data_IF_647682046839
#
_entry.id   IF_647682046839
#
_cell.length_a   1.000
_cell.length_b   1.000
_cell.length_c   1.000
_cell.angle_alpha   90.00
_cell.angle_beta   90.00
_cell.angle_gamma   90.00
#
_symmetry.space_group_name_H-M   'P 1'
#
loop_
_entity.id
_entity.type
_entity.pdbx_description
1 polymer ?
#
# COMPACT_ATOMS: atom_id res chain seq x y z
N UNK A 1 -9.15 -20.88 -15.87
CA UNK A 1 -9.29 -19.10 -15.40
C UNK A 1 -10.15 -18.61 -16.54
N UNK A 2 -10.43 -17.58 -16.27
CA UNK A 2 -11.65 -17.06 -16.81
C UNK A 2 -10.61 -15.85 -17.70
N UNK A 3 -11.52 -15.67 -18.84
CA UNK A 3 -10.56 -14.92 -19.73
C UNK A 3 -11.51 -13.91 -20.62
N UNK A 4 -11.00 -12.56 -20.49
CA UNK A 4 -11.68 -11.64 -21.30
C UNK A 4 -10.93 -10.49 -21.90
N UNK A 5 -11.40 -10.45 -23.30
CA UNK A 5 -10.29 -8.93 -23.95
C UNK A 5 -11.07 -7.81 -24.01
N UNK A 6 -10.05 -6.90 -24.54
CA UNK A 6 -10.03 -5.24 -24.50
C UNK A 6 -10.91 -5.10 -22.94
N UNK A 7 -10.61 -5.24 -21.82
CA UNK A 7 -11.51 -5.68 -20.65
C UNK A 7 -10.79 -4.52 -19.78
N UNK A 8 -11.96 -3.71 -18.66
CA UNK A 8 -11.70 -2.53 -18.68
C UNK A 8 -10.74 -2.68 -16.96
N UNK A 9 -9.78 -2.28 -16.79
CA UNK A 9 -8.93 -1.61 -15.70
C UNK A 9 -9.16 -1.50 -14.63
N UNK A 10 -10.25 -0.16 -14.69
CA UNK A 10 -10.33 0.75 -14.01
C UNK A 10 -11.04 -0.14 -12.79
N UNK A 11 -12.34 -1.04 -12.84
CA UNK A 11 -13.13 -1.57 -11.73
C UNK A 11 -12.29 -2.50 -10.80
N UNK A 12 -10.69 -3.03 -11.45
CA UNK A 12 -10.27 -3.59 -10.62
C UNK A 12 -9.07 -2.33 -9.82
N UNK A 13 -9.42 -1.67 -9.48
CA UNK A 13 -8.36 -0.32 -8.73
C UNK A 13 -9.02 0.08 -7.73
N UNK A 14 -8.65 0.46 -7.19
CA UNK A 14 -9.17 1.37 -6.21
C UNK A 14 -9.16 2.96 -6.45
N UNK A 15 -8.95 3.47 -7.55
CA UNK A 15 -9.22 4.61 -8.13
C UNK A 15 -10.26 4.79 -9.08
N UNK A 16 -11.03 3.57 -9.46
CA UNK A 16 -10.89 3.29 -10.47
C UNK A 16 -11.00 3.77 -11.80
N UNK A 17 -9.82 4.13 -11.76
CA UNK A 17 -9.04 4.56 -13.28
C UNK A 17 -8.00 3.44 -13.58
N UNK A 18 -7.86 3.68 -14.99
CA UNK A 18 -7.18 3.04 -15.73
C UNK A 18 -7.87 2.34 -17.38
N UNK A 19 -7.35 2.43 -18.57
CA UNK A 19 -7.89 1.88 -19.71
C UNK A 19 -7.92 0.60 -19.76
N UNK A 20 -8.57 -0.25 -20.92
CA UNK A 20 -8.51 -1.36 -20.84
C UNK A 20 -7.42 -2.52 -21.17
N UNK A 21 -7.29 -3.71 -20.59
CA UNK A 21 -6.20 -4.53 -21.06
C UNK A 21 -6.14 -5.13 -22.15
N UNK A 22 -5.57 -5.57 -23.28
CA UNK A 22 -6.12 -6.37 -24.39
C UNK A 22 -5.89 -7.64 -23.87
N UNK A 23 -5.64 -8.53 -22.60
CA UNK A 23 -5.99 -9.81 -22.45
C UNK A 23 -6.02 -9.60 -20.97
N UNK A 24 -7.43 -10.06 -20.12
CA UNK A 24 -7.45 -10.17 -19.15
C UNK A 24 -7.70 -11.27 -18.64
N UNK A 25 -7.16 -12.39 -17.60
CA UNK A 25 -6.92 -13.76 -17.20
C UNK A 25 -7.13 -13.71 -15.91
N UNK A 26 -8.36 -14.02 -15.45
CA UNK A 26 -8.49 -14.06 -13.88
C UNK A 26 -8.25 -15.64 -12.96
N UNK A 27 -7.41 -16.03 -12.46
CA UNK A 27 -6.57 -17.19 -12.24
C UNK A 27 -7.58 -17.83 -10.40
N UNK A 28 -7.66 -18.53 -10.21
CA UNK A 28 -8.26 -19.10 -8.75
C UNK A 28 -7.66 -20.12 -8.41
N UNK A 29 -6.34 -20.70 -8.74
CA UNK A 29 -5.52 -21.55 -8.15
C UNK A 29 -4.06 -21.27 -8.64
N UNK A 30 -3.21 -21.91 -7.65
CA UNK A 30 -1.58 -21.35 -7.97
C UNK A 30 -0.87 -22.41 -9.87
N UNK A 31 -1.89 -23.20 -9.89
CA UNK A 31 -1.49 -23.99 -11.19
C UNK A 31 -1.87 -23.11 -12.50
N UNK A 32 -2.91 -22.26 -12.17
CA UNK A 32 -3.62 -21.44 -12.78
C UNK A 32 -2.89 -19.72 -13.22
N UNK A 33 -2.14 -19.50 -12.10
CA UNK A 33 -1.33 -18.34 -12.12
C UNK A 33 0.12 -18.73 -12.89
N UNK A 34 0.59 -19.55 -12.42
CA UNK A 34 1.98 -20.62 -13.03
C UNK A 34 1.50 -20.62 -14.50
N UNK A 35 0.24 -20.85 -15.07
CA UNK A 35 0.59 -21.43 -16.49
C UNK A 35 0.56 -20.21 -17.17
N UNK A 36 -0.64 -19.00 -17.05
CA UNK A 36 -0.78 -17.59 -17.23
C UNK A 36 0.71 -16.79 -17.34
N UNK A 37 1.71 -17.19 -16.07
CA UNK A 37 2.70 -16.35 -16.33
C UNK A 37 3.52 -17.17 -17.35
N UNK A 38 3.66 -18.70 -17.27
CA UNK A 38 4.99 -19.40 -18.75
C UNK A 38 4.43 -19.06 -19.49
N UNK A 39 3.06 -18.65 -20.26
CA UNK A 39 2.23 -18.24 -21.00
C UNK A 39 3.10 -17.53 -21.73
N UNK A 40 2.80 -15.89 -20.89
CA UNK A 40 3.39 -15.12 -21.00
C UNK A 40 4.84 -14.51 -21.05
N UNK A 41 5.37 -15.29 -20.79
CA UNK A 41 6.86 -15.25 -20.63
C UNK A 41 7.24 -16.13 -21.82
N UNK A 42 6.74 -17.23 -22.23
CA UNK A 42 7.13 -17.79 -23.59
C UNK A 42 6.78 -16.98 -24.41
N UNK A 43 5.71 -16.38 -24.83
CA UNK A 43 5.40 -15.56 -26.06
C UNK A 43 5.72 -14.22 -25.68
N UNK A 44 6.68 -13.85 -25.20
CA UNK A 44 7.04 -12.80 -24.94
C UNK A 44 6.01 -11.45 -24.45
N UNK A 45 4.25 -11.63 -23.85
CA UNK A 45 3.72 -10.89 -23.67
C UNK A 45 3.97 -9.80 -22.57
N UNK A 46 3.82 -8.39 -23.18
CA UNK A 46 4.05 -8.11 -21.08
C UNK A 46 2.59 -8.41 -20.28
N UNK A 47 3.16 -8.82 -18.89
CA UNK A 47 2.45 -9.39 -18.18
C UNK A 47 2.46 -8.06 -16.71
N UNK A 48 0.94 -7.81 -16.37
CA UNK A 48 0.86 -7.14 -15.44
C UNK A 48 0.23 -8.20 -14.24
N UNK A 49 0.50 -8.01 -13.52
CA UNK A 49 -0.25 -8.98 -11.94
C UNK A 49 -0.92 -8.14 -11.10
N UNK A 50 -2.41 -8.08 -11.50
CA UNK A 50 -3.15 -7.17 -10.68
C UNK A 50 -3.80 -8.53 -9.13
N UNK A 51 -3.86 -8.28 -8.07
CA UNK A 51 -3.98 -8.84 -6.85
C UNK A 51 -5.44 -7.54 -6.77
N UNK A 52 -5.52 -6.57 -5.62
CA UNK A 52 -6.86 -6.49 -5.19
C UNK A 52 -6.91 -4.45 -5.62
N UNK A 53 -5.61 -4.35 -6.63
CA UNK A 53 -5.40 -3.27 -7.53
C UNK A 53 -5.51 -2.09 -6.34
N UNK A 54 -4.57 -2.32 -4.97
CA UNK A 54 -5.38 -0.86 -4.13
C UNK A 54 -4.24 0.16 -4.17
N UNK A 55 -2.99 -0.16 -5.19
CA UNK A 55 -1.79 0.68 -5.25
C UNK A 55 -1.10 0.54 -6.76
N UNK A 56 -1.88 0.39 -7.88
CA UNK A 56 -2.25 0.88 -8.89
C UNK A 56 -2.25 2.36 -9.33
N UNK A 57 -1.58 2.87 -10.15
CA UNK A 57 -1.95 3.96 -11.34
C UNK A 57 -2.28 3.65 -12.72
N UNK A 58 -3.10 3.25 -13.39
CA UNK A 58 -2.99 2.46 -14.50
C UNK A 58 -3.36 3.49 -15.93
N UNK A 59 -2.75 3.76 -16.93
CA UNK A 59 -2.74 5.06 -18.18
C UNK A 59 -4.31 4.59 -18.38
N UNK A 60 -4.59 5.85 -19.00
CA UNK A 60 -6.05 6.13 -19.89
C UNK A 60 -6.02 4.97 -20.93
N UNK A 61 -4.96 4.82 -21.84
CA UNK A 61 -4.38 4.13 -22.91
C UNK A 61 -4.61 2.66 -22.40
N UNK A 62 -4.67 2.20 -20.85
CA UNK A 62 -5.16 0.68 -20.30
C UNK A 62 -3.56 -0.08 -20.49
N UNK A 63 -3.16 -1.67 -20.89
CA UNK A 63 -2.25 -2.30 -21.20
C UNK A 63 -2.02 -2.86 -21.99
N UNK A 64 -1.42 -3.07 -22.87
CA UNK A 64 -1.07 -3.72 -24.15
C UNK A 64 -0.44 -4.78 -24.10
N UNK A 65 -1.00 -5.98 -23.56
CA UNK A 65 -0.24 -6.86 -22.77
C UNK A 65 -1.76 -7.49 -21.74
N UNK A 66 -1.15 -8.90 -21.18
CA UNK A 66 -1.91 -10.08 -20.26
C UNK A 66 -1.48 -9.30 -18.72
N UNK A 67 -3.41 -8.90 -18.55
CA UNK A 67 -3.63 -8.88 -17.25
C UNK A 67 -3.90 -9.82 -16.50
N UNK A 68 -3.34 -10.29 -15.05
CA UNK A 68 -3.31 -11.42 -14.80
C UNK A 68 -3.88 -11.02 -13.17
N UNK A 69 -5.09 -11.42 -12.85
CA UNK A 69 -5.98 -11.16 -11.93
C UNK A 69 -5.77 -12.30 -11.23
N UNK A 70 -4.83 -12.12 -9.87
CA UNK A 70 -4.92 -13.08 -8.55
C UNK A 70 -6.34 -13.35 -8.10
N UNK A 71 -7.14 -14.27 -7.77
CA UNK A 71 -8.26 -14.57 -7.04
C UNK A 71 -8.14 -15.73 -5.98
N UNK A 72 -7.10 -16.50 -6.25
CA UNK A 72 -6.85 -17.70 -5.30
C UNK A 72 -7.39 -17.39 -4.10
N UNK A 73 -7.81 -18.50 -3.32
CA UNK A 73 -8.10 -18.47 -2.21
C UNK A 73 -8.07 -19.26 -1.21
N UNK A 74 -7.57 -19.16 -0.03
CA UNK A 74 -7.13 -20.19 1.18
C UNK A 74 -6.25 -19.56 2.51
N UNK A 75 -7.00 -20.05 3.04
CA UNK A 75 -6.92 -19.14 4.77
C UNK A 75 -6.88 -20.89 5.42
N UNK A 76 -5.36 -20.85 5.89
CA UNK A 76 -5.09 -21.97 6.84
C UNK A 76 -4.42 -21.11 7.95
N UNK A 77 -4.90 -22.19 8.98
CA UNK A 77 -5.08 -21.43 10.56
C UNK A 77 -4.34 -22.79 11.17
N UNK A 78 -3.33 -22.73 11.80
CA UNK A 78 -2.88 -24.05 12.58
C UNK A 78 -2.07 -23.34 13.82
N UNK A 79 -2.93 -23.26 15.19
CA UNK A 79 -2.79 -22.82 16.61
C UNK A 79 -1.79 -20.94 15.84
N UNK A 80 -0.92 -20.73 15.88
CA UNK A 80 -0.05 -19.30 16.05
C UNK A 80 0.12 -18.75 14.01
N UNK A 81 0.18 -20.23 13.38
CA UNK A 81 1.15 -19.70 12.16
C UNK A 81 -0.59 -20.19 11.09
N UNK A 82 -0.14 -19.07 10.23
CA UNK A 82 -1.49 -18.66 9.08
C UNK A 82 -0.87 -18.43 8.31
N UNK A 83 -1.43 -19.72 7.02
CA UNK A 83 -0.64 -19.55 5.58
C UNK A 83 -2.24 -18.84 4.57
N UNK A 84 -2.17 -18.03 3.39
CA UNK A 84 -3.21 -16.85 2.79
C UNK A 84 -2.97 -17.12 1.35
N UNK A 85 -3.48 -17.67 0.68
CA UNK A 85 -3.23 -17.78 -0.68
C UNK A 85 -3.18 -16.32 -1.21
N UNK A 86 -2.34 -15.99 -2.25
CA UNK A 86 -2.28 -14.54 -2.66
C UNK A 86 -3.72 -13.51 -3.17
N UNK A 87 -4.97 -14.13 -3.48
CA UNK A 87 -5.69 -13.72 -3.85
C UNK A 87 -6.68 -13.65 -2.52
N UNK A 88 -6.18 -13.84 -1.15
CA UNK A 88 -7.06 -13.88 0.06
C UNK A 88 -7.19 -12.09 0.13
N UNK A 89 -8.70 -11.84 0.38
CA UNK A 89 -8.79 -10.36 0.76
C UNK A 89 -8.20 -9.79 1.97
N UNK A 90 -7.42 -9.32 1.92
CA UNK A 90 -6.61 -8.46 2.95
C UNK A 90 -7.43 -8.29 4.27
N UNK A 91 -7.96 -7.57 4.46
CA UNK A 91 -9.10 -6.79 5.72
C UNK A 91 -9.83 -7.99 6.35
N UNK A 92 -10.72 -8.98 5.25
CA UNK A 92 -10.96 -10.51 5.59
C UNK A 92 -10.17 -11.32 6.32
N UNK A 93 -9.06 -11.69 6.11
CA UNK A 93 -7.98 -12.16 6.60
C UNK A 93 -8.04 -11.80 8.19
N UNK A 94 -7.27 -10.32 8.00
CA UNK A 94 -7.13 -9.61 9.66
C UNK A 94 -8.21 -10.03 10.61
N UNK A 95 -9.47 -9.60 10.18
CA UNK A 95 -10.86 -9.82 11.01
C UNK A 95 -10.77 -11.30 11.37
N UNK A 96 -10.44 -12.32 10.31
CA UNK A 96 -10.45 -13.39 10.86
C UNK A 96 -9.34 -14.39 11.71
N UNK A 97 -8.37 -13.21 11.94
CA UNK A 97 -7.62 -13.41 12.77
C UNK A 97 -7.49 -13.13 14.37
N UNK A 98 -8.64 -11.81 14.41
CA UNK A 98 -9.01 -11.05 15.18
C UNK A 98 -9.67 -12.01 15.99
N UNK A 99 -11.08 -12.34 14.91
CA UNK A 99 -11.62 -13.67 15.59
C UNK A 99 -11.06 -14.90 16.04
N UNK A 100 -10.38 -15.51 16.17
CA UNK A 100 -9.28 -16.32 16.35
C UNK A 100 -8.37 -15.99 17.76
N UNK A 101 -8.44 -14.75 17.93
CA UNK A 101 -7.87 -14.23 19.39
C UNK A 101 -6.41 -14.49 18.98
N UNK A 102 -5.54 -13.93 17.55
CA UNK A 102 -4.60 -13.96 17.33
C UNK A 102 -4.35 -12.22 16.87
N UNK A 103 -3.22 -12.01 17.78
CA UNK A 103 -2.32 -10.58 17.80
C UNK A 103 -1.72 -10.89 16.97
N UNK A 104 -1.18 -9.56 16.23
CA UNK A 104 0.20 -9.28 15.44
C UNK A 104 0.41 -8.28 13.89
N UNK A 105 -1.18 -8.42 13.57
CA UNK A 105 -1.65 -7.67 12.06
C UNK A 105 -2.62 -7.03 12.17
N UNK A 106 -3.82 -7.29 13.79
CA UNK A 106 -4.99 -6.65 13.72
C UNK A 106 -4.97 -4.97 13.48
N UNK A 107 -3.89 -3.99 13.72
CA UNK A 107 -3.87 -2.66 13.44
C UNK A 107 -3.76 -2.63 11.81
N UNK A 108 -3.33 -3.29 10.86
CA UNK A 108 -3.85 -3.06 9.50
C UNK A 108 -4.80 -3.52 8.99
N UNK A 109 -5.73 -3.85 10.10
CA UNK A 109 -7.25 -3.55 9.59
C UNK A 109 -7.68 -2.84 8.59
N UNK A 110 -8.42 -3.12 7.29
CA UNK A 110 -8.90 -2.07 6.57
C UNK A 110 -8.09 -1.81 5.40
N UNK A 111 -6.75 -1.86 5.10
CA UNK A 111 -5.82 -1.86 4.20
C UNK A 111 -6.24 -2.45 2.90
N UNK A 112 -6.75 -1.83 2.00
CA UNK A 112 -7.46 -2.32 0.61
C UNK A 112 -5.84 -3.52 0.11
N UNK A 113 -6.89 -4.25 -0.62
CA UNK A 113 -6.12 -5.11 -1.15
C UNK A 113 -5.88 -6.80 -1.03
N UNK A 114 -4.97 -7.36 -1.84
CA UNK A 114 -4.52 -9.31 -1.41
C UNK A 114 -3.32 -9.63 -0.28
N UNK A 115 -3.83 -10.60 0.00
CA UNK A 115 -2.57 -10.85 0.64
C UNK A 115 -1.26 -11.51 0.08
N UNK A 116 -1.38 -11.42 -0.97
CA UNK A 116 -0.21 -11.64 -1.78
C UNK A 116 0.44 -10.39 -2.20
N UNK A 117 -0.21 -9.01 -2.38
CA UNK A 117 0.19 -7.93 -2.48
C UNK A 117 1.09 -7.10 -1.51
N UNK A 118 0.94 -7.83 0.26
CA UNK A 118 1.26 -7.24 1.02
C UNK A 118 3.00 -7.08 1.10
N UNK A 119 3.64 -8.47 1.20
CA UNK A 119 5.30 -8.29 1.42
C UNK A 119 5.48 -7.76 0.16
N UNK A 120 4.80 -7.04 -0.74
CA UNK A 120 5.84 -6.39 -2.26
C UNK A 120 6.37 -4.96 -2.10
N UNK A 121 6.20 -4.30 -0.74
CA UNK A 121 6.21 -3.19 0.00
C UNK A 121 6.00 -2.97 1.10
N UNK A 122 6.20 -3.97 2.38
CA UNK A 122 6.28 -4.27 3.40
C UNK A 122 4.90 -3.39 3.99
N UNK A 123 3.82 -3.90 3.58
CA UNK A 123 2.04 -2.95 4.15
C UNK A 123 2.60 -3.07 5.69
N UNK A 124 2.32 -1.65 5.95
CA UNK A 124 2.49 -1.16 7.21
C UNK A 124 1.42 0.27 7.59
N UNK A 125 0.83 0.20 8.99
CA UNK A 125 0.34 1.07 9.59
C UNK A 125 -0.14 1.00 10.64
N UNK A 126 -0.16 2.26 11.70
CA UNK A 126 -0.40 1.76 13.29
C UNK A 126 0.44 1.59 13.93
N UNK A 127 1.37 1.74 13.18
CA UNK A 127 3.05 0.70 14.09
C UNK A 127 3.01 -0.64 13.94
N UNK A 128 2.62 -1.37 13.31
CA UNK A 128 2.90 -2.60 12.44
C UNK A 128 3.22 -2.83 11.05
N UNK A 129 4.03 -3.55 10.70
CA UNK A 129 4.31 -4.10 9.58
C UNK A 129 4.30 -5.28 9.51
N UNK A 130 3.90 -6.22 8.02
CA UNK A 130 3.64 -7.02 7.62
C UNK A 130 5.19 -8.23 8.07
N UNK A 131 6.08 -7.05 8.29
CA UNK A 131 7.37 -7.79 8.00
C UNK A 131 7.89 -8.40 9.25
N UNK A 132 6.89 -8.38 9.73
CA UNK A 132 7.40 -8.91 11.73
C UNK A 132 6.56 -10.01 11.85
N UNK A 133 5.39 -10.04 11.19
CA UNK A 133 5.09 -11.40 11.24
C UNK A 133 5.03 -12.63 10.15
N UNK A 134 5.79 -11.81 8.88
CA UNK A 134 5.74 -12.76 8.24
C UNK A 134 7.08 -13.86 8.70
N UNK A 135 6.36 -15.16 7.77
CA UNK A 135 7.92 -15.89 7.83
C UNK A 135 8.28 -16.53 6.92
N UNK A 136 8.04 -16.29 5.83
CA UNK A 136 8.25 -16.98 4.55
C UNK A 136 7.01 -16.29 3.53
N UNK A 137 7.31 -16.31 1.97
CA UNK A 137 7.02 -16.13 1.08
C UNK A 137 7.03 -17.24 -0.18
N UNK A 138 5.77 -17.82 -0.44
CA UNK A 138 5.60 -18.67 -1.79
C UNK A 138 5.42 -18.36 -3.08
N UNK A 139 6.60 -17.81 -3.85
CA UNK A 139 6.68 -17.25 -5.11
C UNK A 139 7.12 -18.15 -6.28
N UNK A 140 6.17 -17.71 -7.61
CA UNK A 140 6.87 -18.41 -8.40
C UNK A 140 7.85 -17.31 -8.86
N UNK A 141 9.39 -18.30 -8.72
CA UNK A 141 10.60 -17.11 -9.49
C UNK A 141 9.92 -17.10 -11.12
N UNK A 142 10.04 -16.37 -12.01
CA UNK A 142 10.16 -16.52 -13.49
C UNK A 142 11.38 -16.36 -13.93
N UNK A 143 12.39 -16.02 -13.67
CA UNK A 143 13.62 -16.85 -13.98
C UNK A 143 14.38 -17.99 -14.03
N UNK A 144 13.82 -18.76 -12.83
CA UNK A 144 14.13 -20.15 -13.30
C UNK A 144 12.84 -21.07 -13.06
N UNK A 145 11.57 -20.41 -13.52
CA UNK A 145 10.61 -21.50 -13.74
C UNK A 145 9.89 -22.14 -12.63
N UNK A 146 10.37 -21.71 -11.01
CA UNK A 146 9.97 -22.85 -10.59
C UNK A 146 9.43 -22.07 -9.23
N UNK A 147 8.65 -22.77 -8.61
CA UNK A 147 8.12 -22.35 -7.07
C UNK A 147 9.23 -22.23 -5.98
N UNK A 148 9.34 -20.69 -5.34
CA UNK A 148 10.73 -20.95 -4.48
C UNK A 148 9.98 -20.70 -3.12
N UNK A 149 10.33 -21.01 -2.05
CA UNK A 149 9.74 -20.44 -0.50
C UNK A 149 10.98 -19.59 0.01
N UNK A 150 10.83 -18.13 0.29
CA UNK A 150 11.59 -17.33 0.38
C UNK A 150 11.31 -16.95 1.58
N UNK A 151 12.34 -17.29 2.93
CA UNK A 151 12.29 -16.65 4.50
C UNK A 151 12.13 -15.47 4.41
N UNK A 152 11.55 -14.59 5.30
CA UNK A 152 11.69 -13.24 5.97
C UNK A 152 13.13 -12.89 5.67
N UNK A 153 13.55 -13.28 6.36
CA UNK A 153 15.71 -13.04 6.33
C UNK A 153 15.85 -12.53 4.85
N UNK A 154 15.66 -13.20 3.41
CA UNK A 154 15.85 -13.49 2.25
C UNK A 154 14.97 -12.11 1.50
N UNK A 155 13.55 -11.86 1.90
CA UNK A 155 12.63 -10.51 1.80
C UNK A 155 13.11 -9.27 1.64
N UNK A 156 14.38 -9.01 2.14
CA UNK A 156 15.12 -7.60 2.29
C UNK A 156 14.14 -6.72 2.28
N UNK A 157 13.02 -6.60 4.01
CA UNK A 157 12.04 -5.82 3.96
C UNK A 157 12.87 -4.33 4.79
N UNK A 158 12.17 -3.42 4.30
CA UNK A 158 12.80 -2.37 4.94
C UNK A 158 11.18 -1.19 5.24
N UNK A 159 11.52 0.25 5.14
CA UNK A 159 10.25 1.01 5.10
C UNK A 159 9.57 1.17 3.64
N UNK A 160 9.01 0.42 3.37
CA UNK A 160 7.47 0.39 1.78
C UNK A 160 8.80 0.05 0.65
N UNK A 161 9.81 -0.95 1.07
CA UNK A 161 10.71 -1.77 0.26
C UNK A 161 10.68 -3.48 0.81
N UNK A 162 10.86 -3.98 -0.69
CA UNK A 162 10.84 -5.66 -0.44
C UNK A 162 11.82 -6.27 -1.45
N UNK A 163 12.51 -7.02 -1.68
CA UNK A 163 12.88 -7.88 -2.93
C UNK A 163 11.99 -8.54 -4.25
N UNK A 164 10.50 -8.10 -3.47
CA UNK A 164 9.91 -8.10 -4.50
C UNK A 164 9.74 -6.70 -5.36
N UNK A 165 9.87 -5.82 -4.69
CA UNK A 165 9.58 -4.67 -5.30
C UNK A 165 10.96 -4.32 -5.85
N UNK A 166 11.98 -4.49 -5.53
CA UNK A 166 13.06 -4.61 -6.07
C UNK A 166 13.04 -5.22 -7.21
N UNK A 167 12.98 -6.47 -7.50
CA UNK A 167 12.38 -6.99 -8.74
C UNK A 167 11.15 -7.73 -9.33
N UNK A 168 10.34 -6.54 -9.76
CA UNK A 168 9.26 -6.71 -9.90
C UNK A 168 8.87 -7.49 -10.96
N UNK A 169 9.77 -7.60 -12.47
CA UNK A 169 9.45 -8.75 -13.23
C UNK A 169 9.61 -10.39 -12.71
N UNK A 170 10.22 -10.32 -11.46
CA UNK A 170 11.13 -11.90 -11.00
C UNK A 170 10.04 -12.57 -10.29
N UNK A 171 9.27 -12.24 -9.47
CA UNK A 171 8.38 -13.14 -8.46
C UNK A 171 6.57 -12.67 -8.56
N UNK A 172 6.30 -13.70 -8.81
CA UNK A 172 4.62 -13.50 -8.85
C UNK A 172 4.65 -14.52 -7.19
N UNK A 173 3.90 -13.79 -6.31
CA UNK A 173 3.56 -14.38 -5.31
C UNK A 173 2.25 -15.23 -5.17
N UNK A 174 2.12 -16.44 -4.71
CA UNK A 174 1.25 -17.20 -4.77
C UNK A 174 0.41 -17.44 -3.06
N UNK A 175 1.20 -17.47 -1.74
CA UNK A 175 1.16 -17.67 -1.07
C UNK A 175 2.06 -16.77 0.25
N UNK A 176 2.11 -16.53 1.22
CA UNK A 176 2.17 -15.86 2.64
C UNK A 176 2.07 -16.62 3.64
N UNK A 177 3.51 -16.58 4.58
CA UNK A 177 3.21 -17.67 5.47
C UNK A 177 3.17 -16.12 6.77
N UNK A 178 2.58 -16.93 8.04
CA UNK A 178 2.68 -15.59 8.69
C UNK A 178 2.92 -16.55 10.20
N UNK A 179 3.26 -15.76 11.52
CA UNK A 179 3.69 -16.57 12.68
C UNK A 179 2.54 -15.22 13.30
N UNK A 180 1.84 -15.49 14.17
CA UNK A 180 0.94 -14.24 14.88
C UNK A 180 1.09 -15.09 16.53
N UNK A 181 0.50 -13.94 17.19
CA UNK A 181 0.56 -13.97 18.58
C UNK A 181 -1.08 -14.30 19.49
N UNK A 182 -0.46 -15.66 20.14
CA UNK A 182 -1.87 -15.65 21.53
C UNK A 182 -1.13 -14.82 22.67
N UNK A 183 -1.97 -14.07 22.33
CA UNK A 183 -1.59 -12.81 23.54
C UNK A 183 -3.21 -12.97 24.95
N UNK A 184 -3.94 -13.60 24.72
CA UNK A 184 -4.98 -14.05 26.22
C UNK A 184 -6.40 -13.05 25.66
N UNK A 185 -6.14 -12.57 24.49
CA UNK A 185 -7.07 -12.10 23.93
C UNK A 185 -6.55 -10.48 23.87
N UNK A 186 -5.81 -10.28 23.94
CA UNK A 186 -5.24 -8.59 23.74
C UNK A 186 -4.23 -8.59 22.44
N UNK A 187 -4.28 -7.24 21.98
CA UNK A 187 -3.48 -6.78 21.06
C UNK A 187 -2.22 -6.71 21.26
N UNK A 188 -1.32 -6.84 20.21
CA UNK A 188 -0.09 -6.35 20.20
C UNK A 188 0.34 -5.07 20.80
N UNK A 189 1.85 -4.81 21.47
CA UNK A 189 1.67 -3.51 21.99
C UNK A 189 1.35 -2.61 20.77
N UNK A 190 0.70 -1.26 21.62
CA UNK A 190 0.62 -0.37 20.64
C UNK A 190 1.54 0.25 20.20
N UNK A 191 1.93 0.63 19.08
CA UNK A 191 3.25 1.27 18.87
C UNK A 191 3.30 3.00 18.87
N UNK A 192 1.64 2.97 17.77
CA UNK A 192 1.10 4.27 16.96
C UNK A 192 0.70 5.03 17.84
N UNK A 193 1.31 6.46 18.63
CA UNK A 193 0.70 7.16 19.59
C UNK A 193 -0.47 7.59 19.28
N UNK A 194 -1.31 7.95 17.98
CA UNK A 194 -2.80 8.17 18.06
C UNK A 194 -3.72 7.23 18.29
N UNK A 195 -3.24 5.98 17.81
CA UNK A 195 -3.79 4.42 18.19
C UNK A 195 -4.64 4.32 19.58
N UNK A 196 -3.46 4.34 20.57
CA UNK A 196 -2.85 4.62 22.01
C UNK A 196 -3.70 5.54 22.80
N UNK A 197 -3.57 7.30 22.11
CA UNK A 197 -4.76 7.94 22.45
C UNK A 197 -6.15 7.79 22.43
N UNK A 198 -6.17 7.36 21.08
CA UNK A 198 -7.81 7.03 20.54
C UNK A 198 -8.71 5.99 21.94
N UNK A 199 -7.92 5.49 22.62
CA UNK A 199 -7.99 3.91 23.50
C UNK A 199 -7.81 4.85 24.40
N UNK A 200 -7.38 5.70 24.95
CA UNK A 200 -7.40 6.05 26.04
C UNK A 200 -5.88 5.60 27.00
N UNK A 201 -5.38 4.68 26.67
CA UNK A 201 -4.06 4.31 27.45
C UNK A 201 -2.91 5.07 26.47
N UNK A 202 -1.57 4.02 27.00
CA UNK A 202 -0.03 4.55 27.09
C UNK A 202 0.35 3.65 25.67
N UNK A 203 1.41 4.76 25.35
CA UNK A 203 1.93 3.94 24.47
C UNK A 203 3.10 2.85 24.46
N UNK A 204 2.59 1.82 23.90
CA UNK A 204 2.92 -0.06 24.44
C UNK A 204 2.39 -0.74 25.24
N UNK A 205 1.40 -0.02 25.45
CA UNK A 205 0.39 -1.05 26.21
C UNK A 205 -0.30 -1.76 25.41
N UNK A 206 -1.31 -2.66 25.47
CA UNK A 206 -1.75 -4.06 25.06
C UNK A 206 -3.58 -3.77 25.55
N UNK A 207 -4.51 -3.99 24.53
CA UNK A 207 -5.75 -3.90 24.81
C UNK A 207 -6.44 -4.96 24.39
N UNK A 208 -7.56 -5.43 24.51
CA UNK A 208 -8.72 -6.05 23.81
C UNK A 208 -8.61 -6.06 22.35
N UNK A 209 -8.19 -7.17 21.73
CA UNK A 209 -7.70 -7.30 20.51
C UNK A 209 -9.29 -7.03 19.21
N UNK A 210 -10.08 -6.92 19.61
CA UNK A 210 -11.18 -6.50 18.81
C UNK A 210 -11.54 -5.13 18.94
N UNK A 211 -11.32 -4.61 20.20
CA UNK A 211 -11.11 -3.07 20.61
C UNK A 211 -9.88 -2.11 19.72
N UNK A 212 -8.73 -2.96 19.61
CA UNK A 212 -7.56 -2.70 18.84
C UNK A 212 -8.01 -2.03 17.67
N UNK A 213 -8.97 -3.23 16.88
CA UNK A 213 -9.39 -3.51 15.35
C UNK A 213 -10.02 -2.22 15.04
N UNK A 214 -10.89 -2.54 15.82
CA UNK A 214 -12.26 -1.59 15.76
C UNK A 214 -11.90 -0.34 15.69
N UNK A 215 -10.82 0.44 16.80
CA UNK A 215 -10.21 1.61 16.70
C UNK A 215 -9.21 2.15 15.66
N UNK A 216 -8.62 0.90 14.89
CA UNK A 216 -7.73 1.14 13.90
C UNK A 216 -9.32 1.50 13.12
N UNK A 217 -9.85 0.59 12.61
CA UNK A 217 -10.79 0.88 11.69
C UNK A 217 -11.52 1.98 11.51
N UNK A 218 -12.35 2.64 12.35
CA UNK A 218 -12.58 4.16 12.86
C UNK A 218 -11.59 5.10 12.22
N UNK A 219 -10.14 5.39 12.86
CA UNK A 219 -9.51 6.03 12.91
C UNK A 219 -9.26 6.40 11.08
N UNK A 220 -8.68 5.09 10.23
CA UNK A 220 -9.06 5.01 8.47
C UNK A 220 -10.07 5.15 8.54
N UNK A 221 -11.19 5.16 8.69
CA UNK A 221 -12.58 5.77 8.25
C UNK A 221 -12.86 6.93 8.01
N UNK A 222 -12.37 7.69 9.17
CA UNK A 222 -12.01 9.13 9.44
C UNK A 222 -11.37 9.93 8.87
N UNK A 223 -10.23 9.26 7.88
CA UNK A 223 -9.39 9.53 7.37
C UNK A 223 -9.53 9.32 5.38
N UNK A 224 -10.57 8.77 5.37
CA UNK A 224 -11.10 7.78 3.79
C UNK A 224 -10.03 6.78 3.68
N UNK A 225 -9.41 5.58 4.22
CA UNK A 225 -8.93 5.04 4.50
C UNK A 225 -9.59 3.72 4.17
N UNK A 226 -10.55 3.89 4.51
CA UNK A 226 -11.38 1.90 4.06
C UNK A 226 -12.68 2.18 3.06
N UNK A 227 -12.32 1.53 1.95
CA UNK A 227 -13.02 1.61 1.08
C UNK A 227 -14.79 1.51 1.07
N UNK A 228 -15.21 2.66 0.89
CA UNK A 228 -16.57 3.07 0.64
C UNK A 228 -17.37 3.34 -0.56
N UNK A 229 -17.68 2.82 -1.45
CA UNK A 229 -17.72 2.98 -3.26
C UNK A 229 -19.22 4.16 -3.14
N UNK A 230 -19.92 4.62 -1.87
CA UNK A 230 -20.32 5.87 -1.56
C UNK A 230 -19.89 7.37 -2.05
N UNK A 231 -18.48 7.03 -1.31
CA UNK A 231 -17.16 8.11 -0.63
C UNK A 231 -16.24 8.05 -1.38
N UNK A 232 -16.75 9.05 -2.07
CA UNK A 232 -15.27 9.85 -3.21
C UNK A 232 -13.67 10.01 -2.20
N UNK A 233 -13.61 10.24 -1.15
CA UNK A 233 -12.56 10.24 -0.45
C UNK A 233 -11.66 8.94 -0.20
N UNK A 234 -12.23 7.46 -0.55
CA UNK A 234 -12.05 6.43 -0.55
C UNK A 234 -11.50 5.84 -2.14
N UNK A 235 -12.04 6.65 -2.86
CA UNK A 235 -11.19 6.85 -3.99
C UNK A 235 -9.98 6.87 -4.44
N UNK A 236 -9.11 5.79 -3.71
CA UNK A 236 -7.36 6.28 -3.66
C UNK A 236 -7.05 5.43 -3.90
N UNK A 237 -5.37 5.11 -3.76
CA UNK A 237 -4.43 4.19 -3.23
C UNK A 237 -4.06 4.78 -2.16
N UNK A 238 -4.72 5.22 -0.88
CA UNK A 238 -4.27 5.78 0.23
C UNK A 238 -3.60 6.68 0.02
N UNK A 239 -2.15 6.49 0.80
CA UNK A 239 -1.13 7.55 0.39
C UNK A 239 -0.21 7.80 -0.66
N UNK A 240 -0.32 8.63 -1.49
CA UNK A 240 0.19 8.72 -2.86
C UNK A 240 1.07 8.91 -3.12
N UNK A 241 2.12 9.46 -1.91
CA UNK A 241 3.63 9.94 -1.80
C UNK A 241 3.68 8.99 -0.26
N UNK A 242 4.88 8.55 -0.40
CA UNK A 242 6.02 8.32 0.94
C UNK A 242 6.77 9.20 1.54
N UNK A 243 6.95 9.00 2.64
CA UNK A 243 7.47 9.75 3.59
C UNK A 243 9.07 9.90 3.16
N UNK A 244 9.42 11.27 2.86
CA UNK A 244 10.51 11.36 2.56
C UNK A 244 11.86 10.82 3.27
N UNK A 245 13.16 10.46 2.94
CA UNK A 245 14.41 10.09 3.99
C UNK A 245 15.37 10.91 3.64
N UNK A 246 15.97 11.77 4.19
CA UNK A 246 16.59 12.90 4.00
C UNK A 246 18.22 12.50 4.50
N UNK A 247 19.24 12.54 3.90
CA UNK A 247 20.44 12.83 4.35
C UNK A 247 20.61 13.85 5.82
N UNK A 248 21.97 14.21 6.12
CA UNK A 248 22.11 15.14 6.98
C UNK A 248 22.26 16.33 6.09
N UNK A 249 23.01 16.56 5.15
CA UNK A 249 22.93 17.79 4.77
C UNK A 249 21.67 18.38 3.67
N UNK A 250 21.00 17.29 3.02
CA UNK A 250 19.53 17.90 2.75
C UNK A 250 18.83 17.71 3.71
N UNK A 251 18.85 17.24 5.02
CA UNK A 251 18.01 18.09 6.21
C UNK A 251 18.38 18.84 6.76
N UNK A 252 19.36 19.50 6.38
CA UNK A 252 19.41 21.15 7.13
C UNK A 252 18.97 21.45 5.86
N UNK A 253 19.47 21.83 4.74
CA UNK A 253 18.91 22.72 3.80
C UNK A 253 17.23 22.54 4.09
N UNK A 254 16.41 21.49 4.05
CA UNK A 254 15.11 21.56 4.31
C UNK A 254 14.87 22.41 5.64
N UNK A 255 15.68 22.19 6.46
CA UNK A 255 15.46 23.15 7.82
C UNK A 255 15.50 24.59 7.71
N UNK A 256 16.11 24.99 6.94
CA UNK A 256 16.79 26.61 6.23
C UNK A 256 15.46 27.33 5.73
N UNK A 257 15.15 26.21 5.25
CA UNK A 257 14.25 26.47 4.03
C UNK A 257 12.30 26.36 4.89
N UNK A 258 12.14 25.95 5.90
CA UNK A 258 10.93 25.34 6.28
C UNK A 258 11.10 26.71 7.57
N UNK A 259 12.46 26.93 7.81
CA UNK A 259 12.41 28.52 8.37
C UNK A 259 11.94 29.82 7.80
N UNK A 260 12.89 29.56 7.22
CA UNK A 260 12.29 31.16 5.94
C UNK A 260 10.92 31.58 5.67
N UNK A 261 9.84 30.22 5.37
CA UNK A 261 9.01 30.16 4.97
C UNK A 261 8.15 30.27 5.86
N UNK A 262 8.03 29.87 6.81
CA UNK A 262 7.17 29.63 8.10
C UNK A 262 7.50 30.42 9.14
N UNK A 263 8.72 30.29 9.71
CA UNK A 263 9.16 31.24 10.96
C UNK A 263 10.15 30.30 11.42
N UNK A 264 10.90 31.19 12.75
CA UNK A 264 12.27 29.87 13.40
C UNK A 264 11.25 28.86 14.18
N UNK A 265 10.10 29.31 14.87
CA UNK A 265 9.52 28.79 15.60
C UNK A 265 8.78 27.29 14.99
N UNK A 266 8.63 27.32 14.01
CA UNK A 266 7.84 25.58 13.46
C UNK A 266 9.09 24.81 12.98
N UNK A 267 8.92 23.09 13.78
CA UNK A 267 9.99 22.61 13.91
C UNK A 267 8.57 21.27 13.03
N UNK A 268 9.26 20.99 12.07
CA UNK A 268 9.23 20.17 10.98
C UNK A 268 9.01 18.27 11.92
N UNK A 269 8.16 17.66 11.51
CA UNK A 269 8.12 16.39 11.95
C UNK A 269 9.56 15.55 11.20
N UNK A 270 10.08 14.77 12.24
CA UNK A 270 11.60 14.35 12.30
C UNK A 270 11.98 13.03 13.18
N UNK A 271 12.09 11.90 11.89
CA UNK A 271 12.16 10.86 12.61
C UNK A 271 12.70 10.00 12.21
N UNK A 272 14.28 9.22 13.39
CA UNK A 272 15.49 8.15 12.84
C UNK A 272 14.98 7.77 11.35
N UNK A 273 15.81 7.26 10.68
CA UNK A 273 16.00 6.13 9.62
C UNK A 273 17.15 5.46 9.90
N UNK A 274 17.07 4.57 8.68
CA UNK A 274 18.19 4.10 8.60
C UNK A 274 19.88 4.42 8.15
N UNK A 275 20.54 4.29 8.53
CA UNK A 275 22.51 5.01 8.05
C UNK A 275 21.83 6.44 8.68
N UNK A 276 21.47 6.59 9.75
CA UNK A 276 21.96 8.30 10.24
C UNK A 276 20.73 8.78 9.55
N UNK A 277 19.74 8.64 8.22
CA UNK A 277 18.99 9.71 7.71
C UNK A 277 18.00 9.89 8.55
N UNK A 278 17.18 11.04 8.29
CA UNK A 278 16.21 11.16 8.83
C UNK A 278 14.85 11.44 7.99
N UNK A 279 13.92 10.78 8.53
CA UNK A 279 12.51 10.32 7.75
C UNK A 279 11.52 12.15 8.00
N UNK A 280 11.10 12.50 7.01
CA UNK A 280 10.18 13.80 7.54
C UNK A 280 8.32 13.13 6.46
N UNK A 281 7.76 13.72 7.22
CA UNK A 281 6.43 13.96 6.76
C UNK A 281 5.89 13.97 5.82
N UNK A 282 5.40 13.88 4.88
CA UNK A 282 4.89 13.77 3.45
C UNK A 282 3.68 14.92 3.71
N UNK A 283 2.77 14.01 4.53
CA UNK A 283 1.38 14.75 4.74
C UNK A 283 1.54 16.75 5.33
N UNK A 284 3.04 16.03 6.30
CA UNK A 284 2.82 18.05 6.57
C UNK A 284 3.58 18.79 5.23
N UNK A 285 4.37 18.39 4.85
CA UNK A 285 5.07 19.12 3.61
C UNK A 285 4.10 19.44 2.62
N UNK A 286 2.85 18.80 2.06
CA UNK A 286 1.67 18.96 1.02
C UNK A 286 0.79 20.37 1.64
N UNK A 287 0.89 19.48 3.16
CA UNK A 287 -0.26 20.82 3.99
C UNK A 287 0.45 22.19 3.73
N UNK A 288 1.85 22.42 4.34
CA UNK A 288 2.71 23.99 4.61
C UNK A 288 2.84 23.95 3.02
N UNK A 289 3.10 23.43 2.18
CA UNK A 289 3.36 23.82 0.79
C UNK A 289 1.65 24.95 0.18
N UNK A 290 0.53 24.45 1.01
CA UNK A 290 -0.57 25.18 0.51
C UNK A 290 -1.66 24.05 0.04
N UNK A 291 -1.26 22.73 -0.24
CA UNK A 291 -2.09 22.05 -0.47
C UNK A 291 -2.92 21.16 0.59
N UNK A 292 -3.74 21.82 0.76
CA UNK A 292 -4.57 21.18 2.04
C UNK A 292 -5.88 20.47 1.75
N UNK A 293 -6.75 19.93 2.50
CA UNK A 293 -7.58 18.81 2.05
C UNK A 293 -8.83 19.37 1.53
N UNK A 294 -9.34 18.65 0.33
CA UNK A 294 -10.06 19.12 -0.76
C UNK A 294 -9.11 19.76 -1.77
N UNK A 295 -7.95 19.85 -1.52
CA UNK A 295 -6.77 21.06 -2.69
C UNK A 295 -7.59 20.30 -4.08
N UNK A 296 -7.70 21.55 -5.15
CA UNK A 296 -8.11 20.69 -6.65
C UNK A 296 -9.53 21.25 -7.00
N UNK A 297 -9.84 22.01 -8.10
CA UNK A 297 -10.94 22.22 -8.22
C UNK A 297 -11.70 21.48 -9.79
N UNK A 298 -11.03 20.42 -9.84
CA UNK A 298 -11.09 19.19 -10.81
C UNK A 298 -11.56 17.68 -10.33
N UNK A 299 -11.69 17.14 -11.28
CA UNK A 299 -12.21 15.73 -11.49
C UNK A 299 -11.40 14.97 -10.64
N UNK A 300 -9.73 14.98 -10.72
CA UNK A 300 -9.13 14.68 -9.10
C UNK A 300 -8.82 15.87 -8.09
N UNK A 301 -8.85 15.49 -7.19
CA UNK A 301 -8.44 16.42 -5.75
C UNK A 301 -7.59 15.79 -4.76
N UNK A 302 -7.31 16.29 -4.05
CA UNK A 302 -6.96 16.00 -2.72
C UNK A 302 -8.20 15.27 -1.80
N UNK A 303 -8.13 14.09 -1.18
CA UNK A 303 -8.99 14.17 -0.16
C UNK A 303 -9.69 15.37 0.72
N UNK A 304 -10.75 15.13 0.82
CA UNK A 304 -11.00 16.22 1.68
C UNK A 304 -10.90 15.56 3.46
N UNK A 305 -10.46 14.51 3.60
CA UNK A 305 -10.26 13.81 4.93
C UNK A 305 -8.70 13.76 5.24
N UNK A 306 -7.79 13.38 4.38
CA UNK A 306 -6.24 13.57 4.18
C UNK A 306 -5.47 14.07 3.35
N UNK A 307 -4.45 14.53 3.31
CA UNK A 307 -3.55 15.21 2.80
C UNK A 307 -2.57 14.35 1.83
N UNK A 308 -2.29 13.53 2.12
CA UNK A 308 -2.08 12.76 1.17
C UNK A 308 -2.33 11.56 0.48
N UNK A 309 -4.03 11.32 0.17
CA UNK A 309 -5.09 10.74 -0.71
C UNK A 309 -5.26 12.19 -1.61
N UNK A 310 -4.70 11.21 -2.87
CA UNK A 310 -5.20 11.91 -4.59
C UNK A 310 -6.83 11.08 -4.08
N UNK A 311 -7.26 11.59 -5.03
CA UNK A 311 -9.01 11.21 -5.37
C UNK A 311 -9.75 10.93 -6.52
N UNK A 312 -10.31 9.69 -6.72
CA UNK A 312 -10.92 10.38 -8.29
C UNK A 312 -12.25 10.83 -7.70
N UNK A 313 -12.51 12.07 -7.88
CA UNK A 313 -14.31 12.56 -7.50
C UNK A 313 -15.46 11.78 -8.80
N UNK A 314 -14.95 10.87 -9.31
CA UNK A 314 -16.15 9.88 -9.94
C UNK A 314 -16.17 10.43 -11.70
N UNK A 315 -15.77 11.22 -11.86
CA UNK A 315 -15.30 11.45 -13.55
C UNK A 315 -13.60 12.07 -14.21
N UNK A 316 -12.80 11.35 -13.42
CA UNK A 316 -11.26 11.56 -13.50
C UNK A 316 -10.62 10.48 -14.74
N UNK A 317 -9.67 11.09 -15.04
CA UNK A 317 -9.03 10.45 -16.11
C UNK A 317 -7.49 10.13 -15.08
N UNK A 318 -6.60 9.30 -15.63
CA UNK A 318 -5.58 9.16 -15.00
C UNK A 318 -4.48 10.37 -15.75
N UNK A 319 -4.79 11.14 -16.22
CA UNK A 319 -4.03 11.86 -16.86
C UNK A 319 -4.55 13.65 -15.75
N UNK A 320 -5.94 13.02 -15.23
CA UNK A 320 -6.29 14.20 -14.17
C UNK A 320 -5.31 14.29 -12.71
N UNK A 321 -5.45 12.59 -12.67
CA UNK A 321 -4.82 12.60 -11.16
C UNK A 321 -3.44 12.85 -11.43
N UNK A 322 -2.44 12.30 -12.63
CA UNK A 322 -1.16 12.75 -12.36
C UNK A 322 -0.75 14.16 -12.69
N UNK A 323 -1.57 15.12 -13.09
CA UNK A 323 -1.43 16.75 -13.30
C UNK A 323 -1.91 17.32 -11.81
N UNK A 324 -2.51 16.77 -10.81
CA UNK A 324 -2.61 16.95 -9.88
C UNK A 324 -1.16 16.36 -9.28
N UNK A 325 -1.03 15.57 -9.08
CA UNK A 325 0.24 14.77 -8.51
C UNK A 325 1.27 15.50 -8.80
N UNK A 326 1.51 16.21 -10.30
CA UNK A 326 2.99 16.73 -10.83
C UNK A 326 2.91 18.18 -9.80
N UNK A 327 1.40 18.42 -9.98
CA UNK A 327 1.42 20.25 -9.39
C UNK A 327 2.20 20.30 -8.00
N UNK A 328 1.70 19.09 -7.05
CA UNK A 328 1.93 18.65 -5.62
C UNK A 328 3.53 18.35 -5.24
N UNK A 329 4.03 17.89 -6.33
CA UNK A 329 5.22 17.65 -6.17
C UNK A 329 6.41 18.70 -6.81
N UNK A 330 5.51 19.69 -7.37
CA UNK A 330 6.40 21.07 -8.01
C UNK A 330 6.19 21.96 -6.68
N UNK A 331 5.18 22.14 -6.49
CA UNK A 331 4.84 23.16 -4.75
C UNK A 331 5.47 23.08 -3.85
N UNK A 332 5.43 21.64 -3.57
CA UNK A 332 6.53 20.72 -2.30
C UNK A 332 7.62 21.35 -2.59
N UNK A 333 8.40 20.72 -3.55
CA UNK A 333 9.84 21.08 -3.84
C UNK A 333 10.12 22.45 -4.11
N UNK A 334 9.09 23.50 -4.72
CA UNK A 334 9.59 25.30 -4.28
C UNK A 334 9.36 25.32 -3.30
N UNK A 335 8.60 24.80 -1.96
CA UNK A 335 8.78 25.60 -1.01
C UNK A 335 9.93 24.92 0.17
N UNK A 336 10.18 24.00 -0.39
CA UNK A 336 10.91 22.95 0.98
C UNK A 336 12.42 21.88 0.10
N UNK A 337 12.33 22.13 -1.19
CA UNK A 337 13.45 21.97 -1.67
C UNK A 337 13.62 20.41 -1.76
N UNK A 338 12.14 19.52 -1.21
CA UNK A 338 11.66 18.44 -1.01
C UNK A 338 11.15 17.77 -2.28
N UNK A 339 12.06 16.55 -3.04
CA UNK A 339 10.85 16.09 -3.87
C UNK A 339 10.65 14.48 -3.81
N UNK A 340 9.01 14.98 -3.95
CA UNK A 340 8.14 13.83 -3.00
C UNK A 340 8.42 12.61 -4.46
N UNK A 341 7.85 11.60 -3.84
CA UNK A 341 8.32 10.37 -4.70
C UNK A 341 6.96 9.03 -4.26
N UNK A 342 5.86 9.27 -5.87
CA UNK A 342 5.00 8.13 -5.74
C UNK A 342 5.26 6.97 -4.97
N UNK A 343 4.10 6.64 -4.41
CA UNK A 343 4.20 4.93 -3.26
C UNK A 343 3.21 4.22 -4.63
N UNK A 344 2.04 4.53 -5.23
CA UNK A 344 1.89 3.40 -6.03
C UNK A 344 2.21 3.27 -7.45
N UNK A 345 2.10 2.01 -7.40
CA UNK A 345 2.78 1.11 -9.12
C UNK A 345 2.01 2.16 -9.95
N UNK A 346 3.02 2.54 -11.17
CA UNK A 346 2.58 3.58 -12.55
C UNK A 346 2.68 2.26 -13.53
N UNK A 347 1.59 2.10 -14.58
CA UNK A 347 1.61 1.33 -16.27
C UNK A 347 1.14 1.91 -16.76
N UNK A 348 2.10 1.74 -17.34
CA UNK A 348 1.51 2.70 -19.15
C UNK A 348 1.72 4.46 -18.55
N UNK A 349 2.40 4.54 -17.46
CA UNK A 349 2.31 6.19 -17.46
C UNK A 349 3.73 6.35 -16.30
N UNK A 350 3.97 7.64 -15.97
CA UNK A 350 4.66 8.01 -15.33
C UNK A 350 4.22 9.84 -14.95
N UNK A 351 5.02 9.94 -13.06
CA UNK A 351 4.77 11.09 -12.85
C UNK A 351 5.52 11.80 -13.13
#
# INVERSE_FOLDING_TARGET
>A
VQELHDAPLAPLTTFRLGGPAARLLTATTDAEVIAAVREADASGTPLLVVGGGSNLVIGDKGFDGTALRIATQGFELSGTSLELAAGEVWTDAVARTVEAGLAGIECLAGIPGSAGATPIQNVGAYGQEVSSTITEVVAYDRRTQETVTIPNTECAFSYRHSRFKAEPDRFVVLRVRFELEEADGLSAPLKYPETARAMGVTQGDRVPLPAARETVLRLRAGKGMVLDPEDHDTWSAGSFFTNPILDAAAFQEFLGRVRDRLGPDVTPPAFPAEDGRTKTSAAWLIDRAGFTKGYGSGPARISTKHTLALTNRGAATTEDLLALAREVVAGVHEAFGVTLVNEPVTVGVSL
#
